data_IF_643099358765
#
_entry.id   IF_643099358765
#
_cell.length_a   1.000
_cell.length_b   1.000
_cell.length_c   1.000
_cell.angle_alpha   90.00
_cell.angle_beta   90.00
_cell.angle_gamma   90.00
#
_symmetry.space_group_name_H-M   'P 1'
#
loop_
_entity.id
_entity.type
_entity.pdbx_description
1 polymer ?
#
# COMPACT_ATOMS: atom_id res chain seq x y z
N UNK A 1 8.80 -27.08 -15.27
CA UNK A 1 9.26 -25.48 -15.05
C UNK A 1 10.60 -25.23 -15.38
N UNK A 2 11.38 -24.03 -16.17
CA UNK A 2 12.42 -23.64 -16.14
C UNK A 2 12.42 -22.45 -15.62
N UNK A 3 13.28 -22.63 -14.72
CA UNK A 3 14.16 -21.41 -13.69
C UNK A 3 15.22 -20.56 -14.45
N UNK A 4 14.37 -19.42 -15.56
CA UNK A 4 15.07 -18.67 -15.76
C UNK A 4 16.28 -18.48 -14.49
N UNK A 5 17.60 -17.93 -14.81
CA UNK A 5 18.08 -17.47 -14.01
C UNK A 5 17.92 -16.22 -14.20
N UNK A 6 17.13 -15.12 -12.80
CA UNK A 6 17.61 -13.72 -13.56
C UNK A 6 18.00 -13.15 -13.49
N UNK A 7 18.19 -11.92 -14.41
CA UNK A 7 18.92 -10.98 -14.61
C UNK A 7 19.60 -10.30 -13.45
N UNK A 8 20.46 -11.14 -12.55
CA UNK A 8 21.38 -10.27 -11.44
C UNK A 8 22.30 -9.46 -12.59
N UNK A 9 22.15 -8.21 -12.30
CA UNK A 9 23.16 -7.26 -12.77
C UNK A 9 24.41 -7.65 -12.57
N UNK A 10 24.92 -7.10 -13.95
CA UNK A 10 27.00 -7.68 -13.20
C UNK A 10 26.89 -6.95 -13.05
N UNK A 11 28.08 -6.67 -11.75
CA UNK A 11 28.86 -5.80 -11.30
C UNK A 11 29.77 -5.37 -11.75
N UNK A 12 30.00 -4.17 -11.46
CA UNK A 12 31.03 -3.40 -12.07
C UNK A 12 32.18 -3.66 -11.56
N UNK A 13 33.42 -4.30 -12.24
CA UNK A 13 35.08 -4.91 -11.50
C UNK A 13 35.73 -3.54 -11.18
N UNK A 14 35.44 -2.06 -11.09
CA UNK A 14 35.85 -1.30 -10.65
C UNK A 14 35.40 -1.13 -9.33
N UNK A 15 33.89 -0.85 -8.82
CA UNK A 15 33.34 -0.71 -7.95
C UNK A 15 33.75 -1.98 -7.18
N UNK A 16 33.59 -3.09 -7.65
CA UNK A 16 33.69 -4.83 -6.63
C UNK A 16 35.87 -4.43 -5.93
N UNK A 17 36.27 -3.72 -7.13
CA UNK A 17 37.84 -3.76 -6.58
C UNK A 17 37.63 -2.69 -5.71
N UNK A 18 37.08 -1.88 -5.67
CA UNK A 18 37.51 -0.47 -5.07
C UNK A 18 36.59 -1.19 -3.51
N UNK A 19 35.25 -1.75 -3.24
CA UNK A 19 34.81 -2.53 -2.27
C UNK A 19 36.01 -3.26 -1.57
N UNK A 20 36.45 -4.65 -2.50
CA UNK A 20 37.01 -5.37 -1.58
C UNK A 20 38.31 -4.47 -1.20
N UNK A 21 39.36 -3.36 -1.72
CA UNK A 21 40.15 -2.77 -1.27
C UNK A 21 39.55 -1.82 0.20
N UNK A 22 38.49 -1.62 0.47
CA UNK A 22 38.12 -1.05 1.54
C UNK A 22 37.79 -2.36 2.60
N UNK A 23 37.66 -3.56 2.72
CA UNK A 23 38.31 -4.76 3.57
C UNK A 23 36.69 -5.85 3.24
N UNK A 24 35.64 -5.88 2.27
CA UNK A 24 34.48 -6.38 2.42
C UNK A 24 35.13 -7.54 1.26
N UNK A 25 34.75 -9.02 1.61
CA UNK A 25 34.40 -9.80 1.39
C UNK A 25 34.49 -9.89 -0.77
N UNK A 26 35.13 -10.79 -1.28
CA UNK A 26 34.84 -10.76 -2.75
C UNK A 26 33.11 -10.73 -3.22
N UNK A 27 32.49 -11.80 -2.54
CA UNK A 27 31.19 -12.32 -2.77
C UNK A 27 30.68 -11.03 -2.61
N UNK A 28 30.99 -10.73 -1.12
CA UNK A 28 30.10 -9.52 -0.74
C UNK A 28 29.97 -8.27 -1.64
N UNK A 29 30.90 -7.85 -2.25
CA UNK A 29 31.31 -6.84 -2.81
C UNK A 29 31.20 -6.79 -4.20
N UNK A 30 30.81 -8.61 -4.80
CA UNK A 30 29.67 -8.51 -5.77
C UNK A 30 28.31 -8.39 -5.77
N UNK A 31 28.00 -8.74 -4.46
CA UNK A 31 26.34 -8.56 -4.15
C UNK A 31 26.33 -7.61 -4.58
N UNK A 32 26.84 -6.63 -3.38
CA UNK A 32 26.27 -4.80 -3.50
C UNK A 32 26.18 -4.03 -4.83
N UNK A 33 28.04 -4.42 -5.40
CA UNK A 33 27.76 -3.92 -6.58
C UNK A 33 26.86 -4.29 -7.83
N UNK A 34 25.94 -5.51 -7.43
CA UNK A 34 25.18 -5.88 -8.65
C UNK A 34 23.85 -5.47 -8.08
N UNK A 35 24.13 -4.27 -7.01
CA UNK A 35 22.37 -3.87 -6.49
C UNK A 35 22.83 -2.36 -6.46
N UNK A 36 23.98 -1.86 -7.66
CA UNK A 36 24.36 -0.60 -7.58
C UNK A 36 25.24 -0.08 -6.21
N UNK A 37 25.25 -0.92 -5.06
CA UNK A 37 26.32 -0.31 -4.51
C UNK A 37 27.77 -0.39 -4.46
N UNK A 38 28.28 1.08 -4.51
CA UNK A 38 29.55 0.58 -5.38
C UNK A 38 30.08 1.61 -4.75
N UNK A 39 30.08 2.31 -3.52
CA UNK A 39 31.10 2.82 -2.75
C UNK A 39 31.61 2.45 -1.18
N UNK A 40 32.22 2.46 -0.74
CA UNK A 40 32.49 1.70 0.80
C UNK A 40 31.24 2.91 1.75
N UNK A 41 30.80 3.93 1.15
CA UNK A 41 30.40 4.40 2.09
C UNK A 41 28.95 4.11 1.87
N UNK A 42 28.18 3.67 1.31
CA UNK A 42 26.87 3.37 0.54
C UNK A 42 26.74 1.88 0.79
N UNK A 43 28.23 0.92 1.11
CA UNK A 43 27.87 -0.16 1.68
C UNK A 43 27.92 -0.18 3.12
N UNK A 44 28.66 0.71 3.78
CA UNK A 44 28.21 0.92 5.38
C UNK A 44 26.95 0.98 5.43
N UNK A 45 26.58 1.90 4.87
CA UNK A 45 25.04 2.61 5.33
C UNK A 45 23.99 1.33 5.03
N UNK A 46 24.31 0.53 3.84
CA UNK A 46 23.35 -0.28 3.56
C UNK A 46 23.13 -1.55 4.40
N UNK A 47 24.87 -1.61 5.05
CA UNK A 47 24.81 -3.06 6.08
C UNK A 47 24.26 -2.85 7.59
N UNK A 48 24.62 -1.42 7.57
CA UNK A 48 24.65 -1.12 9.05
C UNK A 48 23.06 -0.28 9.14
N UNK A 49 22.23 -0.09 8.49
CA UNK A 49 21.17 0.53 8.73
C UNK A 49 21.79 1.82 8.62
N UNK A 50 22.23 2.32 8.73
CA UNK A 50 22.61 3.96 9.64
C UNK A 50 22.36 5.24 8.25
N UNK A 51 21.76 4.82 7.30
CA UNK A 51 21.52 6.16 6.83
C UNK A 51 20.98 6.95 7.77
N UNK A 52 20.98 8.63 7.67
CA UNK A 52 20.09 9.45 7.92
C UNK A 52 18.74 9.82 7.47
N UNK A 53 17.91 9.60 8.34
CA UNK A 53 16.53 10.13 7.58
C UNK A 53 15.80 11.73 7.10
N UNK A 54 15.75 11.78 6.20
CA UNK A 54 16.04 13.34 5.21
C UNK A 54 14.72 13.81 5.99
N UNK A 55 15.55 15.23 6.17
CA UNK A 55 14.39 16.19 7.22
C UNK A 55 12.98 16.34 5.89
N UNK A 56 11.76 15.57 7.04
CA UNK A 56 10.59 15.71 6.16
C UNK A 56 10.41 17.29 5.52
N UNK A 57 10.71 18.59 5.83
CA UNK A 57 10.37 19.72 5.73
C UNK A 57 11.09 19.45 3.91
N UNK A 58 12.08 18.52 3.88
CA UNK A 58 12.36 18.64 2.34
C UNK A 58 11.41 18.52 1.03
N UNK A 59 10.29 17.62 1.70
CA UNK A 59 8.96 17.42 0.52
C UNK A 59 8.12 18.88 0.48
N UNK A 60 8.02 18.98 -0.62
CA UNK A 60 7.30 20.10 -0.78
C UNK A 60 5.54 20.35 -0.32
N UNK A 61 5.14 21.45 0.30
CA UNK A 61 4.16 21.42 1.05
C UNK A 61 3.97 20.63 2.42
N UNK A 62 5.09 20.06 3.16
CA UNK A 62 4.92 19.11 4.40
C UNK A 62 5.20 20.43 5.60
N UNK A 63 5.52 21.74 5.34
CA UNK A 63 5.65 22.81 6.30
C UNK A 63 3.93 23.60 6.46
N UNK A 64 3.51 23.55 5.13
CA UNK A 64 2.00 24.00 5.16
C UNK A 64 1.02 22.80 5.77
N UNK A 65 1.41 21.34 5.44
CA UNK A 65 0.83 20.24 5.90
C UNK A 65 0.63 20.09 7.27
N UNK A 66 2.19 20.68 7.77
CA UNK A 66 1.74 20.42 9.28
C UNK A 66 1.73 21.58 10.51
N UNK A 67 1.65 22.77 9.59
CA UNK A 67 1.12 24.19 10.19
C UNK A 67 -0.82 23.84 10.17
N UNK A 68 -1.27 23.55 9.48
CA UNK A 68 -2.82 23.43 9.37
C UNK A 68 -3.34 22.50 9.82
N UNK A 69 -1.99 21.23 10.06
CA UNK A 69 -2.65 20.06 11.83
C UNK A 69 -2.52 20.67 12.42
N UNK A 70 -1.14 21.41 13.27
CA UNK A 70 -1.29 22.41 14.32
C UNK A 70 -2.27 23.18 14.24
N UNK A 71 -2.99 24.07 13.55
CA UNK A 71 -3.88 25.00 13.67
C UNK A 71 -5.30 24.09 13.95
N UNK A 72 -5.62 23.22 13.10
CA UNK A 72 -6.93 22.14 14.10
C UNK A 72 -6.56 21.71 15.44
N UNK A 73 -5.49 21.15 16.03
CA UNK A 73 -5.42 20.92 16.79
C UNK A 73 -5.63 21.98 18.18
N UNK A 74 -4.90 22.65 17.91
CA UNK A 74 -5.08 24.30 18.87
C UNK A 74 -6.93 24.67 18.71
N UNK A 75 -7.71 24.53 17.80
CA UNK A 75 -8.22 25.32 17.43
C UNK A 75 -9.54 24.16 18.24
N UNK A 76 -9.48 22.91 18.31
CA UNK A 76 -9.79 21.57 18.89
C UNK A 76 -11.44 21.14 17.29
N UNK A 77 -10.46 21.52 16.70
CA UNK A 77 -11.51 21.12 15.31
C UNK A 77 -11.64 19.65 15.09
N UNK A 78 -12.67 19.11 14.61
CA UNK A 78 -12.96 17.72 14.44
C UNK A 78 -11.60 17.02 13.01
N UNK A 79 -10.56 15.98 13.27
CA UNK A 79 -9.54 15.99 12.05
C UNK A 79 -10.21 14.48 11.70
N UNK A 80 -10.42 13.95 10.67
CA UNK A 80 -10.68 12.51 9.71
C UNK A 80 -9.04 12.79 9.18
N UNK A 81 -8.44 10.92 9.75
CA UNK A 81 -7.40 10.41 9.06
C UNK A 81 -8.15 9.62 7.92
N UNK A 82 -7.71 9.89 6.93
CA UNK A 82 -8.65 9.15 5.50
C UNK A 82 -7.58 8.11 4.77
N UNK A 83 -7.52 7.06 4.68
CA UNK A 83 -6.34 5.71 4.33
C UNK A 83 -7.06 4.85 3.24
N UNK A 84 -6.21 4.51 3.00
CA UNK A 84 -6.05 3.45 2.09
C UNK A 84 -7.10 1.76 2.94
N UNK A 85 -7.41 0.65 1.73
CA UNK A 85 -8.15 -0.37 2.36
C UNK A 85 -6.99 -1.64 2.75
N UNK A 86 -5.59 -1.13 2.11
CA UNK A 86 -4.51 -2.20 1.98
C UNK A 86 -3.70 -2.22 3.38
N UNK A 87 -2.78 -3.22 3.63
CA UNK A 87 -1.85 -3.14 4.56
C UNK A 87 -0.95 -1.61 4.90
N UNK A 88 -0.10 -1.34 3.57
CA UNK A 88 0.08 0.28 3.72
C UNK A 88 -1.07 1.41 4.14
N UNK A 89 -1.81 1.77 3.64
CA UNK A 89 -2.85 2.97 4.43
C UNK A 89 -3.63 2.13 5.29
N UNK A 90 -3.75 1.55 6.19
CA UNK A 90 -3.97 0.86 7.31
C UNK A 90 -3.20 1.19 8.32
N UNK A 91 -1.91 1.15 7.96
CA UNK A 91 -1.18 0.98 9.25
C UNK A 91 -0.58 2.69 8.91
N UNK A 92 -0.26 3.44 7.93
CA UNK A 92 -0.52 5.07 8.09
C UNK A 92 -2.10 5.52 8.78
N UNK A 93 -2.74 5.30 8.38
CA UNK A 93 -4.52 5.62 9.38
C UNK A 93 -3.79 5.21 10.78
N UNK A 94 -3.74 4.32 10.92
CA UNK A 94 -3.39 3.64 12.36
C UNK A 94 -2.80 4.93 12.91
N UNK A 95 -1.24 4.44 12.47
CA UNK A 95 -0.09 5.53 12.85
C UNK A 95 -0.81 7.10 13.26
N UNK A 96 -1.14 7.95 11.89
CA UNK A 96 -1.34 9.24 12.10
C UNK A 96 -2.53 9.33 13.06
N UNK A 97 -3.63 8.43 13.30
CA UNK A 97 -4.78 8.43 14.32
C UNK A 97 -4.31 8.07 15.86
N UNK A 98 -3.08 7.11 16.06
CA UNK A 98 -2.90 7.17 17.33
C UNK A 98 -1.82 8.53 17.67
N UNK A 99 -0.93 8.59 16.38
CA UNK A 99 -0.44 9.76 16.94
C UNK A 99 -1.26 11.43 16.97
N UNK A 100 -1.99 11.27 16.35
CA UNK A 100 -3.25 13.01 16.86
C UNK A 100 -3.74 12.48 18.27
N UNK A 101 -4.40 11.71 18.15
CA UNK A 101 -5.17 11.40 19.85
C UNK A 101 -4.16 11.07 21.40
N UNK A 102 -2.89 11.02 20.55
CA UNK A 102 -2.10 11.19 22.13
C UNK A 102 -1.46 12.49 22.43
N UNK A 103 -1.68 13.08 21.39
CA UNK A 103 -1.91 14.73 21.34
C UNK A 103 -3.20 15.61 21.93
N UNK A 104 -4.02 14.54 22.16
CA UNK A 104 -5.17 15.62 22.65
C UNK A 104 -6.08 15.83 21.22
N UNK A 105 -6.09 15.21 19.77
CA UNK A 105 -6.49 16.02 19.10
C UNK A 105 -8.00 15.40 18.80
N UNK A 106 -9.20 15.73 18.40
CA UNK A 106 -10.44 15.36 17.94
C UNK A 106 -10.52 14.82 16.73
N UNK A 107 -9.77 13.05 16.68
CA UNK A 107 -9.29 12.62 15.92
C UNK A 107 -10.43 11.37 15.14
N UNK A 108 -10.73 11.25 14.14
CA UNK A 108 -11.68 10.08 13.73
C UNK A 108 -10.66 9.56 12.54
N UNK A 109 -10.48 7.96 12.58
CA UNK A 109 -10.21 7.29 11.18
C UNK A 109 -11.05 7.23 10.28
N UNK A 110 -11.04 6.85 8.66
CA UNK A 110 -11.74 6.41 8.13
C UNK A 110 -11.20 6.16 6.78
N UNK A 111 -11.42 4.48 6.57
CA UNK A 111 -10.87 3.81 5.44
C UNK A 111 -12.39 3.21 4.64
N UNK A 112 -12.23 3.93 3.43
CA UNK A 112 -13.68 3.30 2.62
C UNK A 112 -13.37 1.97 2.57
N UNK A 113 -15.12 1.08 1.99
CA UNK A 113 -14.96 0.00 1.87
C UNK A 113 -14.79 -0.36 0.58
N UNK A 114 -13.72 -1.15 0.19
CA UNK A 114 -13.94 -1.70 -0.89
C UNK A 114 -14.59 -1.84 -1.80
N UNK A 115 -15.60 -2.77 -1.85
CA UNK A 115 -16.33 -3.20 -2.70
C UNK A 115 -17.69 -2.28 -2.89
N UNK A 116 -17.82 -0.91 -1.78
CA UNK A 116 -18.84 -0.21 -1.82
C UNK A 116 -19.11 0.62 -2.31
N UNK A 117 -17.64 1.31 -1.73
CA UNK A 117 -17.24 2.87 -2.10
C UNK A 117 -16.06 2.74 -2.83
N UNK A 118 -15.25 1.72 -3.23
CA UNK A 118 -13.93 1.91 -4.43
C UNK A 118 -12.70 2.38 -3.61
N UNK A 119 -11.85 2.85 -4.27
CA UNK A 119 -10.97 3.76 -4.18
C UNK A 119 -10.88 4.81 -3.78
N UNK A 120 -9.99 4.86 -2.53
CA UNK A 120 -9.48 6.84 -2.81
C UNK A 120 -10.77 8.18 -1.98
N UNK A 121 -10.27 8.86 -1.88
CA UNK A 121 -11.01 9.95 -1.42
C UNK A 121 -12.43 10.00 -2.61
N UNK A 122 -13.88 9.77 -1.98
CA UNK A 122 -14.97 9.88 -2.55
C UNK A 122 -16.17 10.53 -2.15
N UNK A 123 -17.37 11.11 -2.84
CA UNK A 123 -18.63 12.02 -2.58
C UNK A 123 -18.99 11.60 -1.23
N UNK A 124 -19.00 10.28 -0.87
CA UNK A 124 -20.26 9.50 -0.09
C UNK A 124 -19.39 9.70 1.51
N UNK A 125 -17.93 9.41 1.05
CA UNK A 125 -17.31 9.33 2.49
C UNK A 125 -17.06 11.18 3.09
N UNK A 126 -16.92 12.33 2.00
CA UNK A 126 -17.06 13.31 2.10
C UNK A 126 -18.49 13.48 2.87
N UNK A 127 -19.42 13.70 2.67
CA UNK A 127 -20.73 14.20 3.00
C UNK A 127 -20.82 13.45 4.76
N UNK A 128 -20.61 11.96 4.41
CA UNK A 128 -20.67 11.53 6.14
C UNK A 128 -19.52 12.75 6.64
N UNK A 129 -18.61 12.47 6.19
CA UNK A 129 -17.26 13.52 7.58
C UNK A 129 -17.94 15.16 8.05
N UNK A 130 -18.28 15.78 6.47
CA UNK A 130 -18.92 16.95 6.80
C UNK A 130 -20.62 16.72 8.07
N UNK A 131 -21.33 15.82 8.20
CA UNK A 131 -22.34 15.64 8.92
C UNK A 131 -21.84 15.46 9.94
N UNK A 132 -20.66 14.52 10.19
CA UNK A 132 -20.06 14.58 11.77
C UNK A 132 -19.10 15.58 12.43
N UNK A 133 -19.10 15.99 11.60
CA UNK A 133 -18.69 17.76 11.17
C UNK A 133 -16.87 17.95 11.55
N UNK A 134 -16.51 16.95 10.61
CA UNK A 134 -14.98 17.31 10.28
C UNK A 134 -14.84 18.39 9.34
N UNK A 135 -13.25 18.97 9.85
CA UNK A 135 -13.35 20.28 9.46
C UNK A 135 -11.72 20.24 8.62
N UNK A 136 -11.02 18.94 9.10
CA UNK A 136 -9.43 18.86 8.05
C UNK A 136 -10.00 17.40 8.10
N UNK A 137 -9.82 16.86 6.66
CA UNK A 137 -9.04 15.88 5.99
C UNK A 137 -7.79 15.31 6.08
N UNK A 138 -7.16 14.57 6.60
CA UNK A 138 -5.76 14.12 6.53
C UNK A 138 -5.85 12.99 5.62
N UNK A 139 -5.44 13.19 4.21
CA UNK A 139 -5.27 11.53 3.89
C UNK A 139 -3.81 10.97 3.77
N UNK A 140 -3.96 9.64 3.71
CA UNK A 140 -2.81 8.97 3.84
C UNK A 140 -2.64 7.53 3.05
N UNK A 141 -1.77 7.27 2.02
CA UNK A 141 -1.68 6.30 1.17
C UNK A 141 -2.83 6.36 0.16
N UNK A 142 -3.15 7.42 -0.16
CA UNK A 142 -4.27 7.80 -1.61
C UNK A 142 -4.74 9.73 -1.24
N UNK A 143 -5.23 10.03 -2.52
CA UNK A 143 -5.46 11.03 -2.59
C UNK A 143 -4.70 12.13 -3.37
N UNK A 144 -3.87 11.54 -4.32
CA UNK A 144 -2.57 12.54 -5.20
C UNK A 144 -3.46 12.86 -6.59
N UNK A 145 -4.72 12.13 -7.00
CA UNK A 145 -5.69 12.11 -8.13
C UNK A 145 -7.15 12.28 -7.68
N UNK A 146 -7.60 12.87 -6.58
CA UNK A 146 -8.69 13.47 -6.16
C UNK A 146 -8.89 14.89 -6.46
N UNK A 147 -9.29 14.67 -7.74
CA UNK A 147 -9.18 16.67 -8.25
C UNK A 147 -10.76 17.41 -7.71
N UNK A 148 -11.23 16.08 -8.33
CA UNK A 148 -13.19 16.60 -7.57
C UNK A 148 -13.00 16.79 -6.59
N UNK A 149 -12.74 15.63 -6.01
CA UNK A 149 -12.63 15.19 -4.41
C UNK A 149 -12.85 16.52 -3.72
N UNK A 150 -10.99 17.18 -4.07
CA UNK A 150 -10.94 18.73 -3.37
C UNK A 150 -11.70 19.51 -3.79
N UNK A 151 -12.23 19.56 -4.46
CA UNK A 151 -13.42 20.81 -4.89
C UNK A 151 -14.58 20.63 -3.92
N UNK A 152 -14.83 19.61 -3.99
CA UNK A 152 -15.98 19.45 -3.20
C UNK A 152 -15.58 19.19 -1.37
N UNK A 153 -14.26 18.87 -0.95
CA UNK A 153 -13.84 19.17 0.38
C UNK A 153 -14.15 20.91 0.49
N UNK A 154 -13.92 21.39 -0.70
CA UNK A 154 -13.58 23.38 0.03
C UNK A 154 -15.11 23.42 -0.61
N UNK A 155 -15.91 23.27 -1.58
CA UNK A 155 -17.48 23.16 -0.95
C UNK A 155 -18.25 23.11 0.18
N UNK A 156 -17.96 21.72 0.75
CA UNK A 156 -18.24 21.62 2.10
C UNK A 156 -17.38 22.40 3.26
N UNK A 157 -16.60 22.67 2.93
CA UNK A 157 -15.68 23.80 4.15
C UNK A 157 -15.00 22.97 4.93
N UNK A 158 -14.66 21.86 4.04
CA UNK A 158 -13.76 20.81 5.17
C UNK A 158 -12.28 21.44 4.43
N UNK A 159 -11.42 21.45 4.95
CA UNK A 159 -9.29 21.63 4.36
C UNK A 159 -9.26 20.70 4.45
N UNK A 160 -8.47 19.98 3.17
CA UNK A 160 -7.78 18.96 2.69
C UNK A 160 -6.41 19.14 2.72
N UNK A 161 -6.02 18.08 3.29
CA UNK A 161 -4.35 17.71 3.51
C UNK A 161 -4.20 16.39 2.77
N UNK A 162 -3.50 16.13 1.75
CA UNK A 162 -3.14 14.87 1.05
C UNK A 162 -1.14 14.85 1.27
N UNK A 163 -1.59 13.44 1.97
CA UNK A 163 -0.23 12.52 1.93
C UNK A 163 -0.44 11.28 1.39
N UNK A 164 0.19 10.91 0.26
CA UNK A 164 0.62 9.90 -0.69
C UNK A 164 1.92 9.90 -1.26
N UNK A 165 1.82 8.87 -2.15
CA UNK A 165 3.37 8.12 -2.39
C UNK A 165 2.92 7.41 -4.22
N UNK A 166 1.98 7.58 -4.27
CA UNK A 166 1.55 7.15 -6.03
C UNK A 166 2.20 8.12 -6.73
N UNK A 167 2.22 7.44 -8.36
CA UNK A 167 2.80 8.79 -9.44
C UNK A 167 1.91 9.65 -9.53
N UNK A 168 1.86 11.07 -9.68
CA UNK A 168 0.83 12.03 -9.77
C UNK A 168 0.85 12.16 -11.10
N UNK A 169 -0.24 12.93 -11.39
CA UNK A 169 -0.85 13.26 -12.66
C UNK A 169 -0.66 14.60 -13.46
N UNK A 170 -1.15 14.90 -13.96
CA UNK A 170 -0.43 16.33 -14.60
C UNK A 170 -1.21 17.31 -13.81
N UNK A 171 -2.52 17.51 -13.52
CA UNK A 171 -3.44 17.78 -12.63
C UNK A 171 -3.15 17.61 -10.92
N UNK A 172 -2.37 17.77 -10.14
CA UNK A 172 -2.43 17.80 -8.91
C UNK A 172 -4.42 18.79 -8.42
N UNK A 173 -5.05 17.76 -7.18
CA UNK A 173 -5.46 18.52 -6.31
C UNK A 173 -5.48 19.55 -5.62
N UNK A 174 -6.65 20.72 -5.43
CA UNK A 174 -6.61 22.12 -4.99
C UNK A 174 -6.70 21.70 -3.53
N UNK A 175 -5.84 21.53 -2.79
CA UNK A 175 -5.89 20.99 -1.20
C UNK A 175 -4.88 22.18 -0.68
N UNK A 176 -4.75 22.10 0.80
CA UNK A 176 -4.46 23.32 1.42
C UNK A 176 -2.80 22.94 1.50
N UNK A 177 -2.61 21.68 1.44
CA UNK A 177 -0.96 21.13 1.06
C UNK A 177 -1.41 19.54 0.54
N UNK A 178 -0.28 19.39 -0.30
CA UNK A 178 -0.15 17.95 -1.22
C UNK A 178 0.90 17.46 -1.00
N UNK A 179 1.43 16.52 -0.28
CA UNK A 179 2.82 16.16 0.29
C UNK A 179 3.15 14.88 -0.45
N UNK A 180 3.69 14.61 -1.24
CA UNK A 180 3.85 13.47 -2.24
C UNK A 180 6.04 13.43 -2.71
N UNK A 181 6.74 12.57 -2.26
CA UNK A 181 7.65 12.52 -3.02
C UNK A 181 7.88 12.51 -4.56
N UNK A 182 6.62 12.07 -5.41
CA UNK A 182 6.86 11.92 -6.79
C UNK A 182 6.43 13.44 -7.14
N UNK A 183 5.90 14.36 -6.37
CA UNK A 183 5.65 15.31 -7.26
C UNK A 183 6.68 16.27 -8.14
N UNK A 184 6.32 16.51 -9.47
CA UNK A 184 7.34 16.86 -10.37
C UNK A 184 8.14 18.46 -9.90
N UNK A 185 7.30 19.40 -9.18
CA UNK A 185 8.15 20.20 -8.52
C UNK A 185 8.60 20.25 -7.67
N UNK A 186 8.45 19.10 -6.60
CA UNK A 186 9.38 18.50 -5.51
C UNK A 186 10.92 18.40 -5.80
N UNK A 187 11.62 18.30 -4.67
CA UNK A 187 13.04 17.33 -4.54
C UNK A 187 13.78 16.66 -3.41
N UNK A 188 12.23 15.91 -3.20
CA UNK A 188 12.26 15.28 -2.27
C UNK A 188 13.69 13.76 -2.45
N UNK A 189 14.70 13.78 -2.21
CA UNK A 189 16.10 12.73 -2.63
C UNK A 189 15.25 11.09 -2.70
N UNK A 190 14.71 10.88 -1.87
CA UNK A 190 13.92 9.25 -1.60
C UNK A 190 12.83 9.26 -2.59
N UNK A 191 12.53 9.30 -3.34
CA UNK A 191 11.25 8.97 -4.43
C UNK A 191 10.25 7.53 -3.88
N UNK A 192 10.54 6.40 -3.34
CA UNK A 192 10.08 5.39 -3.36
C UNK A 192 10.20 5.13 -1.31
N UNK A 193 9.75 5.90 -0.86
CA UNK A 193 8.79 5.97 0.27
C UNK A 193 7.22 5.33 -0.08
N UNK A 194 6.79 4.59 1.10
CA UNK A 194 5.94 3.64 1.45
C UNK A 194 4.60 5.03 1.86
N UNK A 195 3.18 5.15 1.52
CA UNK A 195 1.90 5.44 2.21
C UNK A 195 2.43 6.06 3.60
N UNK A 196 2.60 4.95 4.48
CA UNK A 196 2.79 4.87 5.80
C UNK A 196 4.50 5.89 6.34
N UNK A 197 5.28 5.83 5.28
CA UNK A 197 6.64 6.18 5.16
C UNK A 197 6.15 7.45 5.27
N UNK A 198 5.23 8.13 4.55
CA UNK A 198 4.87 9.68 4.33
C UNK A 198 4.26 10.14 5.21
N UNK A 199 3.15 9.64 5.72
CA UNK A 199 2.16 9.86 7.01
C UNK A 199 3.17 9.95 8.38
N UNK A 200 4.62 8.77 8.08
CA UNK A 200 5.60 9.26 9.15
C UNK A 200 6.15 10.60 9.06
N UNK A 201 6.95 10.99 8.03
CA UNK A 201 7.24 12.01 8.03
C UNK A 201 5.96 13.34 8.23
N UNK A 202 5.16 13.53 7.93
CA UNK A 202 4.20 14.36 8.77
C UNK A 202 4.34 13.81 9.89
N UNK A 203 3.75 13.66 10.55
CA UNK A 203 3.80 13.28 11.92
C UNK A 203 5.39 13.35 12.77
N UNK A 204 6.34 13.07 11.78
CA UNK A 204 8.04 13.34 12.43
C UNK A 204 8.04 15.33 12.16
N UNK A 205 7.30 15.76 11.13
CA UNK A 205 7.42 17.11 10.95
C UNK A 205 6.56 18.18 12.33
N UNK A 206 5.10 17.52 12.19
CA UNK A 206 4.42 18.08 13.64
C UNK A 206 5.38 17.41 14.75
N UNK A 207 6.17 16.91 15.36
CA UNK A 207 6.78 16.58 16.70
C UNK A 207 8.03 17.18 16.50
N UNK A 208 8.76 17.67 15.62
CA UNK A 208 10.38 18.14 15.42
C UNK A 208 10.92 17.01 15.69
N UNK A 209 11.16 15.64 15.83
CA UNK A 209 11.63 14.90 16.60
C UNK A 209 11.31 14.06 15.99
N UNK A 210 11.95 13.19 14.85
CA UNK A 210 11.66 12.00 13.75
C UNK A 210 12.43 10.76 14.66
N UNK A 211 13.28 10.41 15.34
CA UNK A 211 13.93 9.54 16.31
C UNK A 211 12.64 9.57 17.16
N UNK A 212 12.36 10.10 17.87
CA UNK A 212 11.31 9.75 18.82
C UNK A 212 10.21 9.24 18.32
N UNK A 213 9.48 9.51 16.87
CA UNK A 213 8.51 9.51 16.00
C UNK A 213 8.88 8.15 15.76
N UNK A 214 10.10 7.67 15.53
CA UNK A 214 10.65 6.16 15.00
C UNK A 214 10.22 5.15 15.54
N UNK A 215 11.18 5.64 17.11
CA UNK A 215 11.07 5.00 18.37
C UNK A 215 9.49 4.41 18.39
N UNK A 216 8.92 5.30 18.06
CA UNK A 216 7.25 5.08 18.58
C UNK A 216 6.15 3.79 17.79
N UNK A 217 6.97 4.53 16.38
CA UNK A 217 5.96 3.69 15.47
C UNK A 217 6.69 3.27 13.99
N UNK A 218 7.61 2.81 14.60
CA UNK A 218 8.75 1.89 13.69
C UNK A 218 8.12 0.03 13.22
N UNK A 219 7.05 0.07 14.27
CA UNK A 219 6.81 -1.28 13.87
C UNK A 219 5.59 -1.46 12.60
N UNK A 220 4.62 -0.28 12.84
CA UNK A 220 3.60 0.37 12.17
C UNK A 220 4.56 0.55 10.05
N UNK A 221 5.37 1.91 10.72
CA UNK A 221 6.19 1.95 9.14
C UNK A 221 6.71 0.78 8.59
N UNK A 222 7.58 -0.05 9.51
CA UNK A 222 7.92 -1.77 8.85
C UNK A 222 6.77 -2.76 8.34
N UNK A 223 5.82 -2.39 8.82
CA UNK A 223 4.85 -3.56 8.43
C UNK A 223 4.13 -2.90 7.05
N UNK A 224 3.66 -1.86 6.82
CA UNK A 224 3.11 -1.19 5.67
C UNK A 224 3.95 -0.97 4.40
N UNK A 225 4.95 -0.38 5.32
CA UNK A 225 6.72 -0.32 3.54
C UNK A 225 6.64 -1.61 3.47
N UNK A 226 7.09 -2.97 4.06
CA UNK A 226 7.14 -4.63 3.29
C UNK A 226 5.96 -4.94 2.64
N UNK A 227 4.70 -4.72 3.16
CA UNK A 227 3.48 -5.35 2.67
C UNK A 227 3.43 -4.87 1.45
N UNK A 228 3.92 -3.56 0.95
CA UNK A 228 3.49 -2.48 -0.12
C UNK A 228 4.73 -2.92 -1.51
N UNK A 229 5.31 -3.66 -0.34
CA UNK A 229 7.21 -3.96 -1.70
C UNK A 229 7.71 -3.19 -2.00
N UNK A 230 7.98 -2.14 -1.30
CA UNK A 230 8.92 -1.33 -1.45
C UNK A 230 10.37 -1.41 -1.75
N UNK A 231 11.22 -0.40 -2.32
CA UNK A 231 12.69 -1.16 -2.04
C UNK A 231 13.27 -0.69 -0.61
N UNK A 232 13.49 -1.69 -0.34
CA UNK A 232 14.33 -1.34 0.79
C UNK A 232 15.65 -0.88 0.70
N UNK A 233 15.83 0.35 0.41
CA UNK A 233 17.35 1.26 0.09
C UNK A 233 16.82 2.59 0.94
N UNK A 234 17.62 3.37 1.58
CA UNK A 234 17.54 4.61 1.78
C UNK A 234 17.07 4.42 3.22
N UNK A 235 15.55 5.39 3.21
CA UNK A 235 15.02 5.48 4.49
C UNK A 235 14.05 4.29 4.89
N UNK A 236 13.68 3.34 3.91
CA UNK A 236 12.77 2.35 3.67
C UNK A 236 13.57 1.32 4.84
N UNK A 237 14.86 1.15 4.11
CA UNK A 237 15.94 0.11 5.17
C UNK A 237 16.27 0.82 6.19
N UNK A 238 16.00 1.80 6.48
CA UNK A 238 16.06 2.34 8.48
C UNK A 238 14.84 1.80 8.94
N UNK A 239 13.46 1.99 8.28
CA UNK A 239 12.25 1.89 8.88
C UNK A 239 12.33 0.47 9.10
N UNK A 240 12.85 -0.44 8.15
CA UNK A 240 12.27 -1.98 8.09
C UNK A 240 13.12 -2.37 9.29
N UNK A 241 14.88 -2.05 9.11
CA UNK A 241 15.47 -3.01 10.21
C UNK A 241 15.29 -2.01 11.70
N UNK A 242 14.58 -0.83 11.73
CA UNK A 242 14.64 -0.21 13.04
C UNK A 242 13.31 -0.92 13.44
N UNK A 243 12.23 -1.19 12.23
CA UNK A 243 10.79 -2.08 12.41
C UNK A 243 10.33 -3.00 13.17
N UNK A 244 11.53 -3.94 12.38
CA UNK A 244 11.97 -5.50 12.79
C UNK A 244 12.48 -5.68 14.23
N UNK A 245 13.33 -4.64 14.55
CA UNK A 245 13.77 -4.60 16.18
C UNK A 245 12.10 -4.35 17.05
N UNK A 246 11.56 -3.40 16.90
CA UNK A 246 10.50 -2.74 17.54
C UNK A 246 9.85 -3.90 17.50
N UNK A 247 9.05 -4.60 16.31
CA UNK A 247 7.83 -6.02 16.68
C UNK A 247 8.60 -6.98 17.06
N UNK A 248 10.15 -7.40 17.32
CA UNK A 248 10.94 -8.73 18.30
C UNK A 248 10.77 -7.97 20.03
N UNK A 249 10.08 -6.81 20.18
CA UNK A 249 10.30 -6.52 21.38
C UNK A 249 8.59 -5.65 21.32
N UNK A 250 7.92 -5.47 21.05
CA UNK A 250 6.56 -5.25 20.35
C UNK A 250 5.71 -5.29 22.05
N UNK A 251 5.29 -3.99 22.66
CA UNK A 251 4.54 -3.80 23.37
C UNK A 251 2.98 -3.40 22.89
N UNK A 252 2.67 -3.44 21.85
CA UNK A 252 1.59 -3.05 21.15
C UNK A 252 0.59 -4.24 21.22
N UNK A 253 -0.48 -4.52 22.04
CA UNK A 253 -1.37 -6.05 21.64
C UNK A 253 -1.66 -6.28 20.75
N UNK A 254 -2.11 -5.84 19.83
CA UNK A 254 -2.43 -5.74 18.34
C UNK A 254 -1.32 -6.40 17.49
N UNK A 255 -0.16 -5.94 18.04
CA UNK A 255 0.85 -6.73 17.10
C UNK A 255 1.46 -8.57 18.00
N UNK A 256 1.40 -8.02 18.70
CA UNK A 256 1.73 -9.33 19.64
C UNK A 256 0.86 -10.47 19.07
N UNK A 257 -0.63 -9.99 19.33
CA UNK A 257 -1.68 -10.95 19.26
C UNK A 257 -1.66 -11.86 17.86
N UNK A 258 -1.38 -10.82 16.75
CA UNK A 258 -1.34 -10.98 15.29
C UNK A 258 -0.34 -11.66 15.28
N UNK A 259 0.63 -11.69 15.86
CA UNK A 259 2.11 -12.54 15.35
C UNK A 259 1.79 -13.92 15.98
N UNK A 260 0.65 -14.17 17.16
CA UNK A 260 0.57 -15.88 18.23
C UNK A 260 -0.03 -16.53 17.24
N UNK A 261 -1.31 -15.62 16.78
CA UNK A 261 -2.31 -16.21 16.32
C UNK A 261 -1.72 -16.58 14.56
N UNK A 262 -1.20 -15.71 14.07
CA UNK A 262 -0.28 -16.09 12.88
C UNK A 262 0.69 -17.23 12.65
N UNK A 263 1.01 -17.72 14.01
CA UNK A 263 2.46 -18.67 14.41
C UNK A 263 3.36 -18.02 13.91
N UNK A 264 3.28 -17.26 13.93
CA UNK A 264 4.76 -16.15 13.84
C UNK A 264 5.56 -15.85 14.85
N UNK A 265 6.65 -16.67 15.01
CA UNK A 265 7.47 -16.64 16.23
C UNK A 265 8.16 -14.76 16.12
N UNK A 266 7.93 -13.98 17.53
CA UNK A 266 8.30 -13.10 17.57
C UNK A 266 9.44 -12.33 17.40
N UNK A 267 10.58 -13.47 17.69
CA UNK A 267 12.28 -13.43 18.24
C UNK A 267 12.82 -12.96 16.98
N UNK A 268 11.63 -14.14 15.67
CA UNK A 268 12.86 -14.29 14.88
C UNK A 268 12.00 -13.71 13.66
N UNK A 269 10.89 -12.43 13.75
CA UNK A 269 10.12 -11.36 12.62
C UNK A 269 11.20 -11.57 11.75
N UNK A 270 10.63 -11.33 10.57
CA UNK A 270 11.34 -11.25 9.02
C UNK A 270 10.33 -10.08 8.44
N UNK A 271 11.30 -9.33 7.61
CA UNK A 271 10.29 -9.19 6.55
C UNK A 271 9.44 -9.97 5.22
N UNK A 272 10.34 -10.89 5.61
CA UNK A 272 9.60 -12.55 4.49
C UNK A 272 8.29 -12.64 5.56
N UNK A 273 8.36 -12.57 6.70
CA UNK A 273 7.48 -13.16 7.44
C UNK A 273 6.09 -12.19 7.59
N UNK A 274 6.72 -10.75 7.51
CA UNK A 274 5.83 -9.83 7.33
C UNK A 274 4.62 -10.03 6.24
N UNK A 275 5.51 -10.09 5.19
CA UNK A 275 4.86 -10.24 3.56
C UNK A 275 4.17 -11.04 3.41
N UNK A 276 4.46 -12.87 4.05
CA UNK A 276 3.60 -14.18 3.58
C UNK A 276 2.65 -14.65 4.75
N UNK A 277 2.96 -14.00 5.85
CA UNK A 277 2.44 -14.41 6.86
C UNK A 277 1.71 -13.00 7.70
N UNK A 278 2.16 -11.94 7.80
CA UNK A 278 1.28 -11.12 8.76
C UNK A 278 0.61 -10.27 7.53
N UNK A 279 1.17 -9.66 6.31
CA UNK A 279 0.27 -8.83 5.47
C UNK A 279 -1.12 -9.53 5.08
N UNK A 280 -0.84 -10.63 4.73
CA UNK A 280 -2.08 -11.46 3.98
C UNK A 280 -3.04 -11.19 5.19
N UNK A 281 -3.27 -11.12 6.01
CA UNK A 281 -4.08 -11.54 7.23
C UNK A 281 -5.11 -10.47 7.36
N UNK A 282 -4.30 -9.14 7.21
CA UNK A 282 -4.64 -7.60 7.21
C UNK A 282 -5.37 -7.28 6.00
N UNK A 283 -4.68 -7.62 4.73
CA UNK A 283 -5.20 -7.82 3.30
C UNK A 283 -6.45 -8.47 3.30
N UNK A 284 -6.17 -9.49 4.17
CA UNK A 284 -7.98 -10.14 3.90
C UNK A 284 -9.17 -9.17 4.40
N UNK A 285 -9.17 -8.31 5.41
CA UNK A 285 -10.22 -7.47 5.81
C UNK A 285 -10.45 -6.23 4.47
N UNK A 286 -9.69 -5.55 4.18
CA UNK A 286 -10.09 -5.14 2.98
C UNK A 286 -10.87 -6.12 1.92
N UNK A 287 -10.43 -7.31 1.37
CA UNK A 287 -10.87 -7.85 0.50
C UNK A 287 -12.15 -8.38 0.75
N UNK A 288 -12.74 -8.56 1.88
CA UNK A 288 -13.81 -9.25 2.61
C UNK A 288 -15.02 -8.21 2.95
N UNK A 289 -14.52 -7.10 3.06
CA UNK A 289 -15.44 -5.94 3.71
C UNK A 289 -15.34 -5.70 4.94
N UNK A 290 -14.52 -6.08 5.80
CA UNK A 290 -14.10 -5.59 6.98
C UNK A 290 -13.10 -5.30 7.85
N UNK A 291 -12.90 -4.18 7.24
CA UNK A 291 -11.73 -3.26 7.15
C UNK A 291 -11.48 -2.75 8.77
N UNK A 292 -12.67 -2.48 9.57
CA UNK A 292 -12.56 -2.08 10.76
C UNK A 292 -11.77 -3.03 11.97
N UNK A 293 -11.72 -4.16 11.62
CA UNK A 293 -11.17 -5.31 12.27
C UNK A 293 -9.56 -5.11 12.61
N UNK A 294 -9.10 -5.11 11.37
CA UNK A 294 -7.59 -4.58 11.08
C UNK A 294 -7.30 -2.88 11.89
N UNK A 295 -8.14 -2.54 11.64
CA UNK A 295 -8.12 -0.77 12.36
C UNK A 295 -7.91 -0.92 13.65
N UNK A 296 -9.28 -1.70 14.44
CA UNK A 296 -8.98 -1.47 15.63
C UNK A 296 -8.05 -2.44 16.36
N UNK A 297 -7.99 -3.90 15.79
CA UNK A 297 -6.49 -4.07 16.22
C UNK A 297 -5.65 -3.58 16.41
N UNK A 298 -4.67 -2.91 15.65
CA UNK A 298 -3.40 -1.62 15.78
C UNK A 298 -3.92 -0.34 16.28
N UNK A 299 -4.85 -0.41 16.92
CA UNK A 299 -5.41 0.64 17.72
C UNK A 299 -6.04 0.49 18.99
N UNK A 300 -6.13 -0.82 19.21
CA UNK A 300 -6.51 -1.30 20.62
C UNK A 300 -5.27 -1.56 21.52
N UNK A 301 -5.64 -1.40 22.85
CA UNK A 301 -4.80 -1.05 24.19
C UNK A 301 -5.39 -2.50 24.55
N UNK A 302 -6.38 -3.00 24.64
CA UNK A 302 -6.37 -4.37 25.36
C UNK A 302 -6.17 -5.46 24.91
N UNK A 303 -5.55 -6.27 25.49
CA UNK A 303 -4.85 -7.58 25.02
C UNK A 303 -5.43 -8.85 24.42
N UNK A 304 -7.10 -8.68 25.63
CA UNK A 304 -8.11 -9.42 25.12
C UNK A 304 -9.03 -9.13 24.04
N UNK A 305 -8.87 -8.16 23.91
CA UNK A 305 -9.47 -7.67 22.32
C UNK A 305 -8.25 -8.24 21.32
N UNK A 306 -7.69 -7.85 21.76
CA UNK A 306 -6.59 -8.00 20.57
C UNK A 306 -6.06 -9.05 19.82
N UNK A 307 -6.33 -10.27 20.95
CA UNK A 307 -6.65 -11.54 20.33
C UNK A 307 -8.09 -12.08 19.71
N UNK A 308 -9.13 -11.63 20.38
CA UNK A 308 -10.06 -11.55 19.69
C UNK A 308 -10.67 -11.62 18.02
N UNK A 309 -9.78 -10.18 17.85
CA UNK A 309 -9.25 -8.91 16.42
C UNK A 309 -8.59 -10.21 15.82
N UNK A 310 -6.89 -10.62 16.15
CA UNK A 310 -6.03 -11.50 15.62
C UNK A 310 -6.80 -12.37 15.05
N UNK A 311 -7.86 -13.28 16.16
CA UNK A 311 -8.36 -14.22 16.06
C UNK A 311 -9.51 -14.62 14.98
N UNK A 312 -9.96 -13.44 14.71
CA UNK A 312 -10.88 -13.11 13.09
C UNK A 312 -10.65 -12.79 12.29
N UNK A 313 -9.76 -11.81 11.88
CA UNK A 313 -8.74 -11.86 11.04
C UNK A 313 -7.63 -13.00 10.50
N UNK A 314 -7.46 -14.23 11.39
CA UNK A 314 -7.07 -15.15 11.05
C UNK A 314 -7.99 -15.71 10.47
N UNK A 315 -8.96 -16.37 10.80
CA UNK A 315 -10.17 -16.59 10.07
C UNK A 315 -10.70 -16.25 8.86
N UNK A 316 -10.72 -14.62 8.13
CA UNK A 316 -11.37 -13.93 7.28
C UNK A 316 -9.83 -14.66 6.06
N UNK A 317 -8.66 -14.62 6.60
CA UNK A 317 -7.40 -15.02 5.70
C UNK A 317 -8.10 -16.74 5.36
N UNK A 318 -8.45 -17.71 6.03
CA UNK A 318 -8.84 -18.59 5.82
C UNK A 318 -10.08 -18.64 4.97
N UNK A 319 -10.75 -18.02 5.09
CA UNK A 319 -12.30 -17.87 4.41
C UNK A 319 -12.05 -17.62 2.88
N UNK A 320 -11.18 -16.59 3.00
CA UNK A 320 -10.56 -15.86 1.68
C UNK A 320 -9.54 -16.47 1.14
N UNK A 321 -8.69 -17.65 1.34
CA UNK A 321 -8.14 -18.53 0.49
C UNK A 321 -9.25 -19.33 0.44
N UNK A 322 -10.40 -19.86 0.60
CA UNK A 322 -10.99 -20.58 0.54
C UNK A 322 -11.73 -20.38 -0.95
N UNK A 323 -12.05 -19.49 -0.78
CA UNK A 323 -12.98 -18.27 -1.63
C UNK A 323 -11.93 -18.25 -3.07
N UNK A 324 -10.59 -18.00 -2.77
CA UNK A 324 -9.87 -18.00 -3.76
C UNK A 324 -9.06 -19.25 -4.59
N UNK A 325 -9.57 -20.30 -3.56
CA UNK A 325 -9.50 -21.47 -4.05
C UNK A 325 -10.50 -22.00 -5.32
N UNK A 326 -11.77 -22.32 -4.86
CA UNK A 326 -12.87 -22.10 -5.50
C UNK A 326 -12.91 -21.52 -6.86
N UNK A 327 -12.62 -19.98 -7.29
CA UNK A 327 -13.01 -19.32 -8.04
C UNK A 327 -11.17 -19.92 -9.10
N UNK A 328 -10.47 -20.28 -8.70
CA UNK A 328 -9.14 -20.71 -9.29
C UNK A 328 -9.81 -22.14 -9.49
N UNK A 329 -10.07 -22.97 -9.00
CA UNK A 329 -10.30 -24.00 -9.80
C UNK A 329 -11.89 -24.26 -10.83
N UNK A 330 -12.65 -23.74 -10.52
CA UNK A 330 -13.83 -22.97 -11.15
C UNK A 330 -13.11 -22.41 -12.88
N UNK A 331 -13.25 -21.41 -12.66
CA UNK A 331 -12.02 -20.74 -13.92
C UNK A 331 -11.02 -21.21 -14.71
N UNK A 332 -10.14 -22.32 -14.07
CA UNK A 332 -9.29 -23.53 -14.76
C UNK A 332 -10.34 -24.36 -15.31
N UNK A 333 -11.24 -25.08 -14.74
CA UNK A 333 -12.32 -25.94 -15.47
C UNK A 333 -12.95 -25.28 -17.17
N UNK A 334 -13.14 -23.70 -17.10
CA UNK A 334 -13.81 -23.17 -17.93
C UNK A 334 -12.84 -22.93 -19.12
N UNK A 335 -11.07 -23.27 -18.76
CA UNK A 335 -10.17 -22.73 -19.92
C UNK A 335 -10.41 -24.60 -20.97
N UNK A 336 -10.12 -24.23 -22.18
CA UNK A 336 -10.29 -25.41 -23.20
C UNK A 336 -8.80 -26.50 -23.15
N UNK A 337 -8.99 -27.62 -23.15
CA UNK A 337 -8.18 -28.77 -23.26
C UNK A 337 -6.91 -28.76 -24.09
N UNK A 338 -5.44 -28.08 -23.40
CA UNK A 338 -4.64 -28.64 -24.86
C UNK A 338 -3.77 -27.12 -25.40
N UNK A 339 -4.74 -26.31 -25.03
CA UNK A 339 -3.62 -25.14 -26.18
C UNK A 339 -4.07 -23.83 -24.55
N UNK A 340 -2.94 -23.40 -24.83
CA UNK A 340 -2.74 -22.03 -23.86
C UNK A 340 -3.57 -21.20 -24.97
N UNK A 341 -4.25 -20.41 -24.82
CA UNK A 341 -4.87 -19.14 -25.17
C UNK A 341 -4.51 -18.04 -25.66
N UNK A 342 -4.09 -16.85 -26.39
CA UNK A 342 -3.88 -15.53 -26.45
C UNK A 342 -3.89 -14.78 -25.45
N UNK A 343 -4.76 -14.81 -24.64
CA UNK A 343 -5.71 -13.99 -23.70
C UNK A 343 -6.99 -14.88 -23.08
N UNK A 344 -6.82 -14.51 -22.03
CA UNK A 344 -7.93 -15.49 -20.86
C UNK A 344 -9.02 -14.68 -20.57
N UNK A 345 -10.41 -14.48 -20.85
CA UNK A 345 -11.80 -13.71 -20.43
C UNK A 345 -12.47 -14.48 -20.04
N UNK A 346 -13.11 -14.33 -18.97
CA UNK A 346 -13.85 -15.47 -17.99
C UNK A 346 -14.21 -14.21 -17.42
N UNK A 347 -16.08 -15.09 -16.82
CA UNK A 347 -17.00 -14.32 -16.27
C UNK A 347 -17.59 -15.58 -15.59
N UNK A 348 -17.77 -14.75 -14.26
CA UNK A 348 -18.88 -15.60 -13.32
C UNK A 348 -19.72 -14.26 -12.77
N UNK A 349 -21.09 -15.30 -12.13
CA UNK A 349 -22.02 -14.51 -11.00
C UNK A 349 -21.60 -14.90 -10.01
N UNK A 350 -20.87 -15.64 -9.82
CA UNK A 350 -20.40 -16.67 -8.06
C UNK A 350 -19.12 -15.75 -7.72
N UNK A 351 -18.50 -15.54 -8.20
CA UNK A 351 -17.06 -14.64 -8.19
C UNK A 351 -17.49 -13.70 -6.93
N UNK A 352 -16.36 -13.23 -6.25
CA UNK A 352 -16.07 -12.37 -5.59
C UNK A 352 -15.05 -11.37 -5.73
N UNK A 353 -15.58 -10.15 -5.78
CA UNK A 353 -14.94 -9.30 -6.55
C UNK A 353 -13.70 -8.74 -5.63
N UNK A 354 -13.46 -8.81 -4.24
CA UNK A 354 -12.44 -8.58 -3.49
C UNK A 354 -11.10 -10.14 -3.70
N UNK A 355 -11.54 -10.84 -4.63
CA UNK A 355 -10.26 -12.00 -4.50
C UNK A 355 -10.27 -12.42 -6.12
N UNK A 356 -11.45 -11.84 -6.85
CA UNK A 356 -10.96 -12.31 -7.85
C UNK A 356 -9.65 -11.76 -8.78
N UNK A 357 -8.93 -11.03 -8.54
CA UNK A 357 -7.90 -10.32 -8.41
C UNK A 357 -6.83 -10.89 -8.25
N UNK A 358 -6.68 -11.48 -7.28
CA UNK A 358 -5.54 -12.91 -7.07
C UNK A 358 -5.81 -13.42 -7.74
N UNK A 359 -6.79 -14.05 -7.83
CA UNK A 359 -7.15 -15.05 -8.89
C UNK A 359 -6.59 -15.08 -10.30
N UNK A 360 -7.13 -13.66 -10.88
CA UNK A 360 -6.47 -13.33 -11.99
C UNK A 360 -4.93 -12.98 -12.20
N UNK A 361 -4.08 -12.80 -11.08
CA UNK A 361 -2.81 -12.93 -11.08
C UNK A 361 -1.99 -14.60 -11.18
N UNK A 362 -2.91 -15.10 -10.31
CA UNK A 362 -2.45 -16.28 -10.70
C UNK A 362 -2.44 -16.89 -11.71
N UNK A 363 -3.58 -16.54 -12.42
CA UNK A 363 -3.66 -17.41 -14.00
C UNK A 363 -3.15 -16.85 -15.00
N UNK A 364 -2.72 -16.03 -14.66
CA UNK A 364 -1.80 -14.86 -15.64
C UNK A 364 -0.47 -15.56 -15.61
N UNK A 365 0.58 -15.80 -14.69
CA UNK A 365 1.45 -16.27 -14.32
C UNK A 365 1.82 -17.56 -14.95
N UNK A 366 0.52 -18.58 -14.59
CA UNK A 366 0.09 -20.21 -14.89
C UNK A 366 0.87 -20.28 -16.41
N UNK A 367 -0.66 -19.59 -16.88
CA UNK A 367 -0.75 -20.15 -17.99
C UNK A 367 -0.15 -18.98 -19.16
N UNK A 368 1.26 -18.13 -18.69
CA UNK A 368 1.59 -17.05 -19.29
C UNK A 368 0.78 -16.19 -20.02
N UNK A 369 0.08 -15.67 -20.40
CA UNK A 369 -1.20 -14.74 -20.59
C UNK A 369 -1.95 -13.90 -20.24
N UNK A 370 -2.14 -12.82 -20.99
CA UNK A 370 -2.94 -11.70 -20.45
C UNK A 370 -4.22 -12.43 -19.61
N UNK A 371 -5.06 -11.91 -18.41
CA UNK A 371 -6.00 -12.47 -18.12
C UNK A 371 -7.14 -12.04 -17.46
N UNK A 372 -7.95 -12.05 -17.78
CA UNK A 372 -9.44 -10.79 -17.61
C UNK A 372 -10.49 -11.99 -16.89
N UNK A 373 -10.16 -11.71 -15.48
CA UNK A 373 -11.81 -12.10 -14.27
C UNK A 373 -12.60 -11.35 -14.40
N UNK A 374 -13.83 -11.83 -14.73
CA UNK A 374 -15.31 -10.76 -14.61
C UNK A 374 -15.99 -11.01 -13.66
N UNK A 375 -16.17 -10.16 -12.17
CA UNK A 375 -17.80 -10.60 -11.49
C UNK A 375 -18.79 -9.99 -12.06
N UNK A 376 -19.66 -10.62 -12.48
CA UNK A 376 -21.23 -10.28 -12.99
C UNK A 376 -22.00 -10.16 -12.00
N UNK A 377 -22.46 -9.07 -11.89
CA UNK A 377 -24.10 -8.29 -10.93
C UNK A 377 -24.58 -7.81 -12.24
N UNK A 378 -26.02 -8.89 -12.07
CA UNK A 378 -26.86 -8.39 -13.49
C UNK A 378 -26.60 -7.94 -14.69
N UNK A 379 -26.45 -6.38 -14.93
CA UNK A 379 -26.54 -5.86 -16.44
C UNK A 379 -25.25 -5.21 -16.14
N UNK A 380 -24.33 -5.34 -15.20
CA UNK A 380 -23.33 -4.81 -14.78
C UNK A 380 -22.16 -5.90 -14.68
N UNK A 381 -20.28 -5.72 -15.20
CA UNK A 381 -19.80 -6.32 -14.92
C UNK A 381 -18.40 -5.49 -14.25
N UNK A 382 -17.69 -6.11 -13.21
CA UNK A 382 -16.47 -5.58 -12.58
C UNK A 382 -14.94 -6.55 -12.45
N UNK A 383 -14.52 -6.19 -13.81
CA UNK A 383 -12.67 -7.10 -13.83
C UNK A 383 -12.06 -6.95 -12.76
N UNK A 384 -11.20 -8.08 -12.88
CA UNK A 384 -9.90 -7.49 -12.55
C UNK A 384 -9.06 -8.32 -13.71
N UNK A 385 -8.41 -7.73 -13.55
CA UNK A 385 -7.09 -8.04 -15.51
C UNK A 385 -5.58 -7.75 -14.64
N UNK A 386 -4.87 -8.42 -15.57
CA UNK A 386 -3.70 -9.03 -15.17
C UNK A 386 -2.68 -9.13 -16.66
N UNK A 387 -1.69 -8.30 -17.04
CA UNK A 387 -0.69 -8.34 -17.89
C UNK A 387 -0.14 -9.16 -17.75
N UNK A 388 1.01 -9.89 -18.96
CA UNK A 388 1.87 -11.04 -19.15
C UNK A 388 2.90 -10.49 -20.28
N UNK A 389 4.14 -10.65 -20.29
CA UNK A 389 4.65 -10.81 -21.62
C UNK A 389 4.96 -9.39 -22.24
N UNK A 390 4.74 -8.21 -21.63
CA UNK A 390 4.97 -6.97 -22.42
C UNK A 390 3.61 -6.14 -22.67
N UNK A 391 2.29 -6.74 -22.86
CA UNK A 391 1.47 -6.73 -22.76
C UNK A 391 0.84 -5.19 -22.24
N UNK A 392 0.82 -4.34 -23.01
CA UNK A 392 0.14 -3.33 -22.04
C UNK A 392 -0.88 -2.85 -21.83
N UNK A 393 -1.51 -3.73 -20.67
CA UNK A 393 -3.35 -3.74 -20.59
C UNK A 393 -4.04 -2.23 -20.65
N UNK A 394 -2.90 -1.35 -20.11
CA UNK A 394 -3.58 0.05 -19.78
C UNK A 394 -4.04 0.80 -21.38
N UNK A 395 -3.11 0.59 -22.19
CA UNK A 395 -3.01 1.25 -23.71
C UNK A 395 -4.55 0.57 -24.38
N UNK A 396 -4.57 -0.63 -24.14
CA UNK A 396 -5.51 -1.88 -24.67
C UNK A 396 -7.01 -1.23 -24.08
N UNK A 397 -6.93 -1.17 -23.43
CA UNK A 397 -7.98 -0.44 -22.59
C UNK A 397 -8.50 0.62 -22.76
N UNK A 398 -7.41 1.41 -22.87
CA UNK A 398 -8.11 3.09 -23.78
C UNK A 398 -8.14 2.95 -24.84
N UNK A 399 -8.20 2.02 -25.96
CA UNK A 399 -8.61 1.91 -27.14
C UNK A 399 -9.94 1.87 -27.12
N UNK A 400 -10.51 1.10 -26.00
CA UNK A 400 -12.19 0.03 -25.93
C UNK A 400 -12.64 1.28 -24.75
N UNK A 401 -12.15 2.34 -24.69
CA UNK A 401 -12.74 3.46 -23.82
C UNK A 401 -14.40 3.57 -23.23
N UNK A 402 -14.80 3.43 -25.37
CA UNK A 402 -16.12 3.66 -25.43
C UNK A 402 -16.86 2.50 -25.31
N UNK A 403 -16.56 1.36 -25.17
CA UNK A 403 -17.09 -0.21 -24.97
C UNK A 403 -17.22 -0.14 -22.78
N UNK A 404 -16.78 1.04 -21.90
CA UNK A 404 -16.19 0.87 -20.70
C UNK A 404 -16.94 1.84 -19.81
N UNK A 405 -17.80 1.58 -18.80
CA UNK A 405 -17.91 2.75 -18.23
C UNK A 405 -17.02 3.39 -17.60
N UNK A 406 -16.12 2.31 -17.21
CA UNK A 406 -14.74 3.22 -16.03
C UNK A 406 -13.92 2.39 -16.02
N UNK A 407 -12.34 2.43 -16.02
CA UNK A 407 -11.42 1.47 -16.37
C UNK A 407 -9.96 2.61 -15.67
N UNK A 408 -9.34 2.17 -14.65
CA UNK A 408 -8.07 2.58 -14.45
C UNK A 408 -6.84 1.50 -13.97
N UNK A 409 -5.70 1.98 -13.81
CA UNK A 409 -4.57 1.07 -13.21
C UNK A 409 -3.50 1.47 -13.66
N UNK A 410 -2.19 1.25 -13.29
CA UNK A 410 -0.71 1.71 -13.20
C UNK A 410 -0.55 1.32 -14.94
N UNK A 411 0.89 2.32 -15.30
CA UNK A 411 1.33 1.58 -16.88
C UNK A 411 2.61 1.20 -15.85
N UNK A 412 2.66 0.82 -16.84
CA UNK A 412 4.23 -0.55 -16.74
C UNK A 412 5.92 -0.05 -16.92
N UNK A 413 6.03 0.03 -16.00
CA UNK A 413 7.90 0.24 -15.53
C UNK A 413 8.31 -0.60 -14.98
N UNK A 414 7.72 -1.94 -14.51
CA UNK A 414 7.86 -2.59 -13.16
C UNK A 414 8.06 -3.98 -13.66
N UNK A 415 9.10 -4.43 -14.18
CA UNK A 415 8.65 -6.03 -14.38
C UNK A 415 8.35 -6.81 -13.20
N UNK A 416 7.25 -6.27 -12.02
CA UNK A 416 6.23 -7.18 -11.20
C UNK A 416 5.44 -6.82 -11.36
N UNK A 417 4.71 -7.53 -11.77
CA UNK A 417 3.04 -7.30 -11.95
C UNK A 417 2.13 -6.82 -10.90
N UNK A 418 2.67 -6.16 -10.42
CA UNK A 418 0.99 -5.51 -9.11
C UNK A 418 0.08 -4.39 -9.17
N UNK A 419 -0.83 -4.31 -11.19
CA UNK A 419 -1.26 -3.74 -11.16
C UNK A 419 -2.92 -4.35 -11.28
N UNK A 420 -3.94 -4.18 -10.36
CA UNK A 420 -4.75 -4.61 -10.57
C UNK A 420 -5.96 -3.51 -11.35
N UNK A 421 -6.42 -3.71 -12.40
CA UNK A 421 -7.11 -2.98 -13.36
C UNK A 421 -8.53 -3.44 -12.97
N UNK A 422 -9.44 -2.20 -12.74
CA UNK A 422 -10.57 -2.75 -12.81
C UNK A 422 -11.49 -2.14 -13.89
N UNK A 423 -12.28 -2.98 -14.43
CA UNK A 423 -13.35 -2.53 -15.33
C UNK A 423 -14.33 -2.62 -15.32
N UNK A 424 -15.43 -1.69 -15.38
CA UNK A 424 -17.40 -2.39 -15.29
C UNK A 424 -17.72 -1.81 -16.99
N UNK A 425 -18.33 -2.61 -17.24
CA UNK A 425 -18.67 -2.45 -18.65
C UNK A 425 -20.29 -3.04 -18.73
N UNK A 426 -21.18 -2.22 -19.32
CA UNK A 426 -22.37 -2.43 -19.33
C UNK A 426 -22.09 -3.41 -20.63
N UNK A 427 -23.51 -4.83 -20.25
CA UNK A 427 -23.12 -6.09 -21.21
C UNK A 427 -24.44 -5.40 -21.86
N UNK A 428 -24.50 -5.65 -23.36
CA UNK A 428 -25.58 -5.59 -24.45
C UNK A 428 -26.50 -6.93 -23.80
N UNK A 429 -27.83 -6.14 -23.40
CA UNK A 429 -28.61 -7.13 -23.46
C UNK A 429 -29.31 -7.44 -24.83
N UNK A 430 -28.86 -8.59 -25.20
CA UNK A 430 -29.27 -9.82 -26.10
C UNK A 430 -28.24 -10.59 -27.01
N UNK A 431 -28.35 -11.74 -26.51
CA UNK A 431 -27.99 -12.70 -27.78
C UNK A 431 -28.17 -14.42 -26.77
#
# INVERSE_FOLDING_TARGET
>A
MKYGIGNVGQPESAAVNALVSCGYAPLTAMVLSSRGIDTAREANNYLNCDAKLLDPCLMTDMDKAAARVRLAMEKGEKIAVFGDYDVDGITATCLLTSYLRRRGADVVSYIPGRLEEGYGLNPIAIDQLHKEGVRLIITVDCGITAVDEAQLCKKCGIDLVITDHHECKEILPEAVAVVDPHRPDGGYPHKTLSGVGVAFKLAAALEEDQEAVLEEYADMVCLGTVADVMLLQGENRVFVAKGLQSLRNTHRPGFAALMRESGCAQETVSASAIGFMLAPRINAAGRMGQIDLAVELFLTEDPEKATELARSLCDLNRQRQNVESGIYDQAVSMLPEGKTPEAIVLADESWHQGVVGIVASRIAEEFCCPTFLICLDGEHGKASSRSFGGFNLFASLTTLSDLLESYGGQDRKSTRLNSSHVCQSRMPSSA
#
